data_IF_652173502604
#
_entry.id   IF_652173502604
#
_cell.length_a   1.000
_cell.length_b   1.000
_cell.length_c   1.000
_cell.angle_alpha   90.00
_cell.angle_beta   90.00
_cell.angle_gamma   90.00
#
_symmetry.space_group_name_H-M   'P 1'
#
loop_
_entity.id
_entity.type
_entity.pdbx_description
1 polymer ?
#
# COMPACT_ATOMS: atom_id res chain seq x y z
N UNK A 1 -15.64 42.02 -2.70
CA UNK A 1 -15.21 41.13 -3.77
C UNK A 1 -13.35 41.49 -3.89
N UNK A 2 -13.39 39.76 -3.02
CA UNK A 2 -12.04 39.65 -2.93
C UNK A 2 -10.83 40.21 -4.70
N UNK A 3 -10.34 40.55 -4.41
CA UNK A 3 -9.25 40.80 -5.19
C UNK A 3 -7.74 40.25 -5.11
N UNK A 4 -7.60 38.72 -5.48
CA UNK A 4 -6.61 37.87 -5.08
C UNK A 4 -5.60 38.74 -6.28
N UNK A 5 -4.80 38.90 -5.44
CA UNK A 5 -3.31 39.66 -6.15
C UNK A 5 -2.98 38.92 -7.01
N UNK A 6 -2.16 38.96 -8.23
CA UNK A 6 -1.97 38.24 -9.27
C UNK A 6 -0.62 37.38 -8.96
N UNK A 7 0.37 38.34 -7.66
CA UNK A 7 1.17 38.09 -7.19
C UNK A 7 1.30 36.93 -6.09
N UNK A 8 -0.01 36.84 -5.27
CA UNK A 8 -0.32 36.10 -4.29
C UNK A 8 -0.80 34.49 -5.15
N UNK A 9 -1.31 34.31 -6.65
CA UNK A 9 -1.67 33.37 -7.48
C UNK A 9 -0.08 32.67 -7.48
N UNK A 10 0.52 33.69 -8.01
CA UNK A 10 2.30 33.38 -8.16
C UNK A 10 2.84 32.54 -7.14
N UNK A 11 2.69 33.43 -6.13
CA UNK A 11 3.33 32.11 -4.83
C UNK A 11 2.46 31.41 -4.66
N UNK A 12 1.57 31.39 -4.78
CA UNK A 12 0.61 30.17 -4.65
C UNK A 12 1.29 28.32 -5.56
N UNK A 13 1.11 29.00 -6.51
CA UNK A 13 1.17 28.08 -7.72
C UNK A 13 3.21 27.98 -7.46
N UNK A 14 3.92 28.40 -6.89
CA UNK A 14 4.85 28.33 -6.89
C UNK A 14 5.31 27.11 -5.51
N UNK A 15 4.53 27.28 -4.11
CA UNK A 15 4.60 26.40 -3.27
C UNK A 15 3.75 25.08 -3.31
N UNK A 16 2.70 24.98 -4.57
CA UNK A 16 2.16 23.92 -5.27
C UNK A 16 2.84 23.03 -6.13
N UNK A 17 3.62 23.82 -6.75
CA UNK A 17 5.03 22.95 -7.71
C UNK A 17 5.92 22.75 -6.66
N UNK A 18 6.16 23.25 -5.90
CA UNK A 18 7.29 22.90 -4.74
C UNK A 18 6.61 21.62 -3.55
N UNK A 19 5.44 21.91 -3.60
CA UNK A 19 4.77 20.52 -2.69
C UNK A 19 4.59 19.52 -3.48
N UNK A 20 4.20 19.23 -4.64
CA UNK A 20 4.39 18.07 -5.41
C UNK A 20 5.54 17.69 -6.43
N UNK A 21 6.31 18.69 -6.26
CA UNK A 21 8.11 17.70 -6.46
C UNK A 21 8.42 17.61 -5.56
N UNK A 22 7.93 17.51 -3.98
CA UNK A 22 8.09 16.86 -2.97
C UNK A 22 7.78 15.51 -2.84
N UNK A 23 6.75 15.20 -3.51
CA UNK A 23 6.20 13.45 -3.01
C UNK A 23 6.84 12.79 -3.97
N UNK A 24 7.49 12.45 -5.44
CA UNK A 24 8.52 11.35 -5.13
C UNK A 24 9.29 11.30 -4.67
N UNK A 25 9.80 12.28 -3.05
CA UNK A 25 10.89 11.34 -2.37
C UNK A 25 9.83 11.05 -1.01
N UNK A 26 8.41 10.86 -0.78
CA UNK A 26 7.89 10.55 -0.09
C UNK A 26 8.72 8.87 -0.04
N UNK A 27 8.65 8.01 0.95
CA UNK A 27 9.55 6.50 1.23
C UNK A 27 8.03 5.85 0.52
N UNK A 28 8.32 5.00 -0.22
CA UNK A 28 7.31 4.01 -0.61
C UNK A 28 7.46 3.02 0.22
N UNK A 29 5.85 3.26 0.87
CA UNK A 29 5.36 2.03 2.04
C UNK A 29 5.42 0.14 0.97
N UNK A 30 7.10 0.08 1.02
CA UNK A 30 6.84 -1.50 0.46
C UNK A 30 6.73 -2.11 1.49
N UNK A 31 6.11 -3.11 1.79
CA UNK A 31 6.50 -4.55 3.01
C UNK A 31 7.83 -4.59 3.38
N UNK A 32 8.02 -4.14 4.37
CA UNK A 32 9.67 -3.87 4.63
C UNK A 32 10.57 -4.84 4.78
N UNK A 33 9.59 -6.71 5.41
CA UNK A 33 10.26 -7.57 5.16
C UNK A 33 9.85 -8.76 4.09
N UNK A 34 10.03 -9.27 3.38
CA UNK A 34 9.27 -10.46 2.82
C UNK A 34 9.48 -11.59 3.79
N UNK A 35 8.52 -12.11 4.11
CA UNK A 35 8.14 -12.94 4.55
C UNK A 35 8.67 -14.65 3.89
N UNK A 36 8.92 -15.69 4.12
CA UNK A 36 8.98 -16.97 3.51
C UNK A 36 8.13 -17.34 3.02
N UNK A 37 7.97 -18.57 2.24
CA UNK A 37 6.50 -18.55 1.49
C UNK A 37 5.98 -19.69 3.08
N UNK A 38 6.40 -20.47 3.09
CA UNK A 38 5.93 -20.77 4.36
C UNK A 38 5.02 -20.30 5.45
N UNK A 39 5.35 -18.80 5.88
CA UNK A 39 4.90 -17.98 7.28
C UNK A 39 3.95 -17.46 5.73
N UNK A 40 4.20 -16.62 4.51
CA UNK A 40 3.45 -16.44 3.94
C UNK A 40 1.90 -16.88 3.19
N UNK A 41 2.16 -17.94 3.05
CA UNK A 41 0.91 -18.80 2.44
C UNK A 41 0.86 -20.48 3.52
N UNK A 42 0.09 -20.29 4.51
CA UNK A 42 0.19 -21.60 5.04
C UNK A 42 -1.20 -22.45 4.06
N UNK A 43 -0.65 -24.01 3.78
CA UNK A 43 -1.72 -24.88 3.32
C UNK A 43 -2.21 -25.88 4.39
N UNK A 44 -2.96 -25.95 5.01
CA UNK A 44 -3.65 -27.05 6.04
C UNK A 44 -4.70 -27.79 5.08
N UNK A 45 -4.43 -29.20 5.62
CA UNK A 45 -5.07 -30.28 4.95
C UNK A 45 -5.83 -30.69 6.10
N UNK A 46 -7.26 -31.42 6.17
CA UNK A 46 -7.86 -32.04 6.95
C UNK A 46 -8.40 -32.97 6.51
N UNK A 47 -8.14 -34.58 6.73
CA UNK A 47 -8.86 -35.76 6.32
C UNK A 47 -10.53 -35.33 6.60
N UNK A 48 -11.60 -35.19 6.20
CA UNK A 48 -12.67 -35.79 7.04
C UNK A 48 -13.29 -36.85 7.01
N UNK A 49 -13.68 -37.43 5.98
CA UNK A 49 -13.78 -38.86 5.52
C UNK A 49 -13.03 -39.55 4.15
N UNK A 50 -13.45 -41.00 4.04
CA UNK A 50 -12.88 -41.51 2.78
C UNK A 50 -13.25 -40.74 1.39
N UNK A 51 -13.95 -39.91 1.20
CA UNK A 51 -13.92 -39.24 0.21
C UNK A 51 -13.47 -37.74 -0.05
N UNK A 52 -13.68 -37.22 1.38
CA UNK A 52 -13.35 -35.85 1.75
C UNK A 52 -12.19 -35.67 2.35
N UNK A 53 -11.39 -34.36 1.75
CA UNK A 53 -10.28 -33.59 2.37
C UNK A 53 -11.09 -31.62 2.33
N UNK A 54 -10.76 -31.43 3.92
CA UNK A 54 -10.79 -30.15 3.91
C UNK A 54 -9.54 -29.22 3.59
N UNK A 55 -9.37 -28.27 2.52
CA UNK A 55 -8.10 -27.31 2.52
C UNK A 55 -8.27 -26.03 3.12
N UNK A 56 -7.38 -25.53 3.62
CA UNK A 56 -7.52 -24.68 4.17
C UNK A 56 -6.30 -23.40 4.05
N UNK A 57 -6.64 -22.58 3.28
CA UNK A 57 -5.34 -21.76 3.00
C UNK A 57 -5.23 -20.12 3.39
N UNK A 58 -4.42 -19.71 4.27
CA UNK A 58 -4.23 -18.40 4.77
C UNK A 58 -3.27 -17.94 4.19
N UNK A 59 -3.37 -16.90 3.71
CA UNK A 59 -2.81 -15.61 3.59
C UNK A 59 -2.21 -14.91 4.38
N UNK A 60 -0.91 -14.41 4.65
CA UNK A 60 -0.82 -13.16 5.45
C UNK A 60 -1.12 -11.92 5.17
N UNK A 61 -1.42 -11.03 5.64
CA UNK A 61 -1.35 -9.70 5.39
C UNK A 61 -0.46 -8.82 4.95
N UNK A 62 -0.99 -8.52 2.99
CA UNK A 62 0.27 -7.98 2.57
C UNK A 62 0.41 -8.90 1.17
N UNK A 63 0.49 -10.09 1.30
CA UNK A 63 0.35 -11.28 0.18
C UNK A 63 -0.49 -11.73 -0.74
#
# INVERSE_FOLDING_TARGET
>A
MHMIKLSSIRAALASFVLLVGLLPFLPAHAADEFLDPDQAFQLSVRVLDAKRLELSYRVAPGY
#
